data_IF_986907756587
#
_entry.id   IF_986907756587
#
_cell.length_a   1.000
_cell.length_b   1.000
_cell.length_c   1.000
_cell.angle_alpha   90.00
_cell.angle_beta   90.00
_cell.angle_gamma   90.00
#
_symmetry.space_group_name_H-M   'P 1'
#
loop_
_entity.id
_entity.type
_entity.pdbx_description
1 polymer ?
#
# COMPACT_ATOMS: atom_id res chain seq x y z
N UNK A 1 -4.09 17.39 1.53
CA UNK A 1 -2.94 16.32 2.13
C UNK A 1 -1.54 16.74 1.58
N UNK A 2 -0.64 16.71 2.24
CA UNK A 2 0.63 16.82 2.12
C UNK A 2 1.28 15.75 1.50
N UNK A 3 1.63 14.86 0.63
CA UNK A 3 1.99 13.56 0.16
C UNK A 3 3.24 13.12 0.02
N UNK A 4 4.32 14.23 0.62
CA UNK A 4 5.64 14.19 0.42
C UNK A 4 5.79 14.08 2.19
N UNK A 5 5.20 15.01 3.08
CA UNK A 5 5.37 14.52 4.38
C UNK A 5 4.48 12.83 5.16
N UNK A 6 3.63 12.61 4.44
CA UNK A 6 3.34 11.42 4.66
C UNK A 6 4.07 10.27 4.19
N UNK A 7 4.31 10.39 2.72
CA UNK A 7 5.59 9.45 2.67
C UNK A 7 6.49 9.36 3.39
N UNK A 8 7.51 10.40 3.66
CA UNK A 8 8.13 10.79 4.45
C UNK A 8 7.78 9.92 6.07
N UNK A 9 6.65 10.01 6.45
CA UNK A 9 6.40 9.18 7.25
C UNK A 9 6.34 8.04 7.75
N UNK A 10 5.35 7.75 6.59
CA UNK A 10 5.60 6.19 6.50
C UNK A 10 6.82 5.35 6.15
N UNK A 11 8.32 5.72 5.37
CA UNK A 11 9.22 5.16 5.07
C UNK A 11 10.00 5.99 5.55
N UNK A 12 10.59 6.92 6.32
CA UNK A 12 11.57 7.35 6.46
C UNK A 12 12.39 8.18 5.04
N UNK A 13 11.97 8.03 3.60
CA UNK A 13 12.27 8.80 2.68
C UNK A 13 11.45 9.88 2.26
N UNK A 14 12.40 10.52 1.49
CA UNK A 14 11.70 11.42 0.69
C UNK A 14 10.93 10.62 -0.88
N UNK A 15 9.70 10.55 -1.28
CA UNK A 15 9.23 10.39 -2.49
C UNK A 15 10.27 10.78 -3.80
N UNK A 16 10.52 9.72 -4.41
CA UNK A 16 10.74 10.58 -5.99
C UNK A 16 9.13 10.85 -6.53
N UNK A 17 9.84 11.28 -7.76
CA UNK A 17 9.01 12.47 -8.37
C UNK A 17 7.74 11.29 -9.12
N UNK A 18 8.15 10.14 -9.68
CA UNK A 18 7.30 9.09 -10.06
C UNK A 18 6.83 8.41 -8.66
N UNK A 19 7.01 8.69 -7.61
CA UNK A 19 5.97 8.23 -6.29
C UNK A 19 5.19 8.88 -5.76
N UNK A 20 5.51 10.04 -6.04
CA UNK A 20 4.57 11.41 -5.33
C UNK A 20 3.27 11.67 -6.68
N UNK A 21 4.07 11.58 -7.84
CA UNK A 21 2.71 11.49 -9.21
C UNK A 21 1.92 10.41 -8.59
N UNK A 22 2.55 8.76 -8.91
CA UNK A 22 1.78 7.92 -8.77
C UNK A 22 0.53 8.14 -7.78
N UNK A 23 1.07 8.40 -6.36
CA UNK A 23 0.12 8.20 -5.28
C UNK A 23 -0.93 9.30 -5.37
N UNK A 24 -0.44 10.53 -6.04
CA UNK A 24 -1.68 11.42 -6.66
C UNK A 24 -2.58 11.48 -7.59
N UNK A 25 -2.53 10.34 -8.32
CA UNK A 25 -3.22 9.89 -9.46
C UNK A 25 -4.25 8.91 -8.53
N UNK A 26 -3.54 8.38 -7.84
CA UNK A 26 -4.35 7.09 -7.55
C UNK A 26 -5.16 7.71 -6.42
N UNK A 27 -4.85 8.83 -5.36
CA UNK A 27 -6.11 9.46 -4.54
C UNK A 27 -7.27 10.05 -5.34
N UNK A 28 -6.67 10.60 -6.53
CA UNK A 28 -7.98 10.70 -7.48
C UNK A 28 -8.54 9.94 -8.23
N UNK A 29 -8.63 8.69 -8.48
CA UNK A 29 -9.91 7.81 -8.33
C UNK A 29 -9.02 7.28 -10.46
N UNK A 30 -7.45 7.78 -10.69
CA UNK A 30 -7.10 7.48 -12.01
C UNK A 30 -6.46 6.03 -11.72
N UNK A 31 -6.98 5.16 -12.76
CA UNK A 31 -6.04 4.18 -12.83
C UNK A 31 -4.22 4.49 -13.81
N UNK A 32 -3.82 3.56 -12.83
CA UNK A 32 -2.15 3.99 -13.21
C UNK A 32 -1.07 2.70 -13.75
N UNK A 33 -0.27 2.72 -14.88
CA UNK A 33 0.72 2.00 -14.83
C UNK A 33 1.74 2.51 -14.69
N UNK A 34 2.49 1.85 -13.88
CA UNK A 34 3.67 2.22 -13.11
C UNK A 34 4.83 0.95 -13.54
N UNK A 35 5.80 2.07 -14.02
CA UNK A 35 7.08 1.32 -14.68
C UNK A 35 8.10 1.95 -13.95
N UNK A 36 8.60 1.28 -13.08
CA UNK A 36 9.80 1.53 -12.37
C UNK A 36 10.86 0.18 -12.37
N UNK A 37 12.37 0.39 -12.25
CA UNK A 37 13.11 -0.88 -11.77
C UNK A 37 13.07 -1.44 -10.69
N UNK A 38 13.04 -2.55 -10.19
CA UNK A 38 12.84 -3.34 -8.68
C UNK A 38 14.01 -2.17 -7.90
N UNK A 39 13.50 -2.64 -6.65
CA UNK A 39 14.09 -2.01 -5.46
C UNK A 39 13.85 -0.43 -5.46
N UNK A 40 12.66 0.03 -6.57
CA UNK A 40 12.61 1.80 -6.61
C UNK A 40 11.11 2.25 -5.58
N UNK A 41 11.07 0.71 -4.83
CA UNK A 41 10.05 1.33 -3.82
C UNK A 41 8.77 1.12 -4.11
N UNK A 42 8.27 0.55 -5.72
CA UNK A 42 6.89 0.46 -6.03
C UNK A 42 5.82 -0.34 -5.34
N UNK A 43 6.61 -1.20 -4.28
CA UNK A 43 5.50 -1.57 -3.75
C UNK A 43 4.53 -0.57 -2.22
N UNK A 44 5.47 0.59 -1.72
CA UNK A 44 4.87 1.55 -0.81
C UNK A 44 4.08 2.73 -1.69
N UNK A 45 5.17 3.13 -3.28
CA UNK A 45 4.00 3.59 -3.83
C UNK A 45 2.60 3.20 -4.11
N UNK A 46 2.23 2.08 -4.27
CA UNK A 46 0.81 1.49 -4.67
C UNK A 46 0.17 1.21 -3.07
N UNK A 47 0.54 0.95 -1.91
CA UNK A 47 0.09 1.20 -0.50
C UNK A 47 -0.05 1.99 -0.16
N UNK A 48 0.65 2.98 -0.27
CA UNK A 48 0.69 4.68 0.53
C UNK A 48 -0.95 5.03 0.29
N UNK A 49 -1.57 5.37 -1.28
CA UNK A 49 -2.85 6.18 -1.01
C UNK A 49 -4.07 5.24 -0.30
N UNK A 50 -3.82 4.29 -0.27
CA UNK A 50 -4.61 3.51 0.45
C UNK A 50 -4.64 3.92 2.10
N UNK A 51 -3.65 4.20 2.55
CA UNK A 51 -2.91 3.97 3.45
C UNK A 51 -3.25 5.53 4.05
N UNK A 52 -2.84 6.67 3.15
CA UNK A 52 -3.23 7.89 3.33
C UNK A 52 -5.11 8.05 3.21
N UNK A 53 -5.64 7.65 2.69
CA UNK A 53 -7.05 7.83 2.39
C UNK A 53 -7.38 6.87 4.16
N UNK A 54 -6.90 6.41 4.54
CA UNK A 54 -7.59 6.10 5.57
C UNK A 54 -6.86 6.46 7.42
N UNK A 55 -5.60 7.18 6.95
CA UNK A 55 -5.36 8.01 8.00
C UNK A 55 -5.83 9.89 8.01
N UNK A 56 -6.73 9.95 6.51
CA UNK A 56 -7.08 11.25 6.26
C UNK A 56 -8.67 11.49 5.96
N UNK A 57 -9.62 10.18 6.38
CA UNK A 57 -10.71 9.49 6.61
C UNK A 57 -11.65 9.79 4.87
N UNK A 58 -10.39 9.77 3.88
CA UNK A 58 -10.96 10.15 2.33
C UNK A 58 -11.73 9.16 1.81
N UNK A 59 -12.94 9.80 0.72
CA UNK A 59 -13.51 9.11 0.28
C UNK A 59 -12.48 8.00 -0.44
N UNK A 60 -12.27 6.84 0.37
CA UNK A 60 -11.57 5.89 -0.74
C UNK A 60 -11.91 4.77 -0.58
N UNK A 61 -12.06 3.16 -1.49
CA UNK A 61 -11.94 2.04 -0.82
C UNK A 61 -11.92 1.36 0.48
N UNK A 62 -12.89 1.30 1.72
CA UNK A 62 -12.21 0.01 2.41
C UNK A 62 -11.36 -0.96 2.59
N UNK A 63 -10.98 -1.63 1.30
CA UNK A 63 -10.23 -2.63 1.25
C UNK A 63 -9.23 -2.40 -0.03
N UNK A 64 -8.22 -3.18 0.18
CA UNK A 64 -6.63 -2.92 -0.82
C UNK A 64 -6.83 -4.12 -1.37
N UNK A 65 -6.70 -4.73 -2.47
CA UNK A 65 -6.43 -6.02 -2.42
C UNK A 65 -5.18 -5.84 -3.32
N UNK A 66 -3.66 -6.43 -2.99
CA UNK A 66 -2.15 -6.63 -3.68
C UNK A 66 -2.28 -8.08 -4.34
N UNK A 67 -2.08 -8.07 -5.63
CA UNK A 67 -1.97 -9.29 -6.44
C UNK A 67 -0.72 -9.48 -6.87
N UNK A 68 -0.35 -10.54 -6.37
CA UNK A 68 0.86 -11.33 -7.07
C UNK A 68 0.97 -12.71 -7.48
N UNK A 69 1.98 -12.75 -8.65
CA UNK A 69 2.11 -13.95 -9.65
C UNK A 69 3.16 -15.01 -8.81
N UNK A 70 3.36 -14.95 -7.90
CA UNK A 70 4.36 -15.69 -6.97
C UNK A 70 4.03 -15.68 -5.52
N UNK A 71 4.16 -16.87 -4.71
CA UNK A 71 3.63 -17.24 -3.57
C UNK A 71 4.91 -16.68 -2.42
N UNK A 72 5.53 -16.89 -2.67
CA UNK A 72 6.87 -16.60 -2.06
C UNK A 72 7.43 -14.84 -2.18
N UNK A 73 6.59 -14.18 -3.41
CA UNK A 73 6.61 -12.97 -3.02
C UNK A 73 5.53 -12.13 -2.22
N UNK A 74 3.85 -13.00 -2.23
CA UNK A 74 3.06 -12.56 -1.74
C UNK A 74 3.29 -12.65 -0.35
N UNK A 75 4.02 -13.59 0.34
CA UNK A 75 4.35 -13.82 1.35
C UNK A 75 5.42 -12.82 2.51
N UNK A 76 6.54 -12.89 1.44
CA UNK A 76 7.61 -11.73 1.51
C UNK A 76 6.51 -10.11 1.69
N UNK A 77 6.04 -10.10 0.59
CA UNK A 77 5.11 -8.31 0.37
C UNK A 77 3.88 -8.34 1.73
N UNK A 78 3.33 -9.15 2.03
CA UNK A 78 2.55 -9.32 3.53
C UNK A 78 3.55 -9.04 5.00
N UNK A 79 4.53 -9.52 4.67
CA UNK A 79 5.65 -9.36 6.02
C UNK A 79 5.48 -7.54 6.28
N UNK A 80 6.16 -6.98 4.58
CA UNK A 80 6.59 -5.78 4.35
C UNK A 80 5.70 -5.06 5.24
N UNK A 81 3.86 -5.28 4.25
CA UNK A 81 2.97 -4.43 4.66
C UNK A 81 2.41 -4.05 6.03
N UNK A 82 2.62 -5.46 6.81
CA UNK A 82 1.93 -5.63 8.32
C UNK A 82 3.27 -4.44 9.20
N UNK A 83 4.52 -4.42 8.65
CA UNK A 83 5.15 -3.70 9.27
C UNK A 83 4.95 -2.12 8.87
N UNK A 84 4.79 -1.85 8.39
CA UNK A 84 4.19 -0.26 7.57
C UNK A 84 2.71 -0.13 8.21
N UNK A 85 1.63 -0.89 8.24
CA UNK A 85 0.44 -0.50 8.49
C UNK A 85 0.63 -0.67 10.54
N UNK A 86 1.36 -1.00 10.81
CA UNK A 86 1.61 -0.87 12.75
C UNK A 86 2.50 0.36 12.84
N UNK A 87 3.43 0.77 11.87
CA UNK A 87 4.32 2.04 11.83
C UNK A 87 3.20 3.18 11.94
N UNK A 88 2.23 3.11 10.79
CA UNK A 88 1.78 3.87 10.35
C UNK A 88 0.17 4.56 11.04
N UNK A 89 0.13 5.53 11.38
CA UNK A 89 -1.12 5.99 12.01
C UNK A 89 -2.34 5.70 11.49
N UNK A 90 -3.27 5.22 11.79
CA UNK A 90 -4.40 4.86 10.78
C UNK A 90 -5.74 5.59 11.45
N UNK A 91 -7.17 5.74 11.25
CA UNK A 91 -8.01 6.08 12.56
C UNK A 91 -8.99 4.96 12.79
N UNK A 92 -8.55 3.74 12.15
CA UNK A 92 -9.06 2.24 12.93
C UNK A 92 -7.87 1.62 12.42
N UNK A 93 -7.87 0.72 13.40
CA UNK A 93 -7.02 -0.65 12.82
C UNK A 93 -7.38 -1.63 11.87
N UNK A 94 -6.09 -1.56 10.65
CA UNK A 94 -5.76 -2.24 9.33
C UNK A 94 -5.59 -3.70 9.59
N UNK A 95 -6.15 -4.87 9.06
CA UNK A 95 -5.86 -6.33 9.28
C UNK A 95 -5.30 -6.84 7.97
N UNK A 96 -4.20 -6.82 7.89
CA UNK A 96 -3.39 -7.81 6.60
C UNK A 96 -3.58 -9.11 6.17
N UNK A 97 -4.33 -9.75 5.23
CA UNK A 97 -4.40 -11.15 5.11
C UNK A 97 -3.52 -11.67 3.71
N UNK A 98 -3.66 -12.60 4.04
CA UNK A 98 -3.07 -13.40 2.95
C UNK A 98 -3.72 -14.65 2.40
N UNK A 99 -4.63 -14.28 1.24
CA UNK A 99 -4.87 -15.57 0.53
C UNK A 99 -4.16 -16.59 -0.22
N UNK A 100 -3.93 -16.95 -0.04
CA UNK A 100 -2.97 -18.59 -1.32
C UNK A 100 -3.81 -19.86 -0.91
N UNK A 101 -3.52 -20.84 -2.57
CA UNK A 101 -3.97 -21.78 -2.29
C UNK A 101 -3.82 -23.03 -1.40
N UNK A 102 -2.95 -22.90 -0.42
CA UNK A 102 -2.38 -23.85 0.79
C UNK A 102 -3.34 -23.43 2.11
N UNK A 103 -4.10 -22.42 1.74
CA UNK A 103 -5.19 -21.70 3.23
C UNK A 103 -6.74 -21.76 2.66
N UNK A 104 -7.23 -22.80 2.23
CA UNK A 104 -8.63 -22.84 1.82
C UNK A 104 -9.74 -22.29 2.81
N UNK A 105 -9.39 -22.00 4.20
CA UNK A 105 -10.25 -22.29 5.34
C UNK A 105 -10.03 -20.56 6.05
N UNK A 106 -9.35 -19.54 4.86
CA UNK A 106 -9.31 -17.98 5.65
C UNK A 106 -10.72 -17.65 5.37
N UNK A 107 -11.60 -17.54 6.50
CA UNK A 107 -12.93 -16.82 6.42
C UNK A 107 -13.15 -15.62 6.05
N UNK A 108 -11.73 -14.72 5.79
CA UNK A 108 -12.20 -13.50 6.22
C UNK A 108 -11.98 -12.80 4.62
N UNK A 109 -11.74 -13.77 3.44
CA UNK A 109 -12.50 -13.49 1.75
C UNK A 109 -13.74 -13.98 2.01
#
# INVERSE_FOLDING_TARGET
>A
MNINQQFHSLTNFSPRHFQRETISKIINDKNVILRAPTGSGKTETAIAPFLFAKTFNLDFPNKLIYIVPLRTLANSLRLRVEKLVKKYPTSRPLTVTLQTGENPEDPRF
#
